data_IF_598679099927
#
_entry.id   IF_598679099927
#
_cell.length_a   1.000
_cell.length_b   1.000
_cell.length_c   1.000
_cell.angle_alpha   90.00
_cell.angle_beta   90.00
_cell.angle_gamma   90.00
#
_symmetry.space_group_name_H-M   'P 1'
#
loop_
_entity.id
_entity.type
_entity.pdbx_description
1 polymer ?
#
# COMPACT_ATOMS: atom_id res chain seq x y z
N UNK A 1 -14.04 -20.11 -8.58
CA UNK A 1 -15.23 -19.56 -8.12
C UNK A 1 -15.12 -20.05 -5.98
N UNK A 2 -14.69 -21.56 -5.88
CA UNK A 2 -14.80 -21.50 -4.19
C UNK A 2 -13.14 -21.63 -4.21
N UNK A 3 -12.09 -21.63 -4.93
CA UNK A 3 -10.99 -21.76 -4.59
C UNK A 3 -9.82 -20.31 -4.71
N UNK A 4 -10.78 -19.63 -5.50
CA UNK A 4 -10.30 -17.91 -5.60
C UNK A 4 -10.09 -17.04 -4.04
N UNK A 5 -11.69 -17.47 -3.36
CA UNK A 5 -11.60 -16.87 -2.23
C UNK A 5 -10.72 -17.86 -0.68
N UNK A 6 -9.90 -18.71 -1.25
CA UNK A 6 -9.89 -19.34 -0.33
C UNK A 6 -7.81 -18.74 -0.28
N UNK A 7 -7.03 -18.29 -1.34
CA UNK A 7 -5.81 -17.84 -1.28
C UNK A 7 -5.94 -16.50 -1.44
N UNK A 8 -7.00 -15.66 -1.42
CA UNK A 8 -7.16 -14.38 -1.26
C UNK A 8 -6.83 -13.87 0.61
N UNK A 9 -7.56 -14.58 1.05
CA UNK A 9 -7.29 -14.44 2.96
C UNK A 9 -6.62 -14.36 3.42
N UNK A 10 -5.01 -14.96 2.93
CA UNK A 10 -3.73 -14.60 4.03
C UNK A 10 -3.52 -13.04 3.40
N UNK A 11 -3.75 -12.91 1.88
CA UNK A 11 -3.36 -11.65 1.74
C UNK A 11 -4.21 -10.46 2.12
N UNK A 12 -5.57 -10.40 2.39
CA UNK A 12 -6.33 -9.56 3.40
C UNK A 12 -5.50 -9.02 4.66
N UNK A 13 -5.94 -10.33 5.47
CA UNK A 13 -4.94 -10.63 6.60
C UNK A 13 -3.40 -9.97 7.04
N UNK A 14 -2.95 -10.03 6.17
CA UNK A 14 -1.55 -9.36 5.62
C UNK A 14 -1.61 -7.60 5.42
N UNK A 15 -2.96 -7.81 4.96
CA UNK A 15 -2.88 -5.59 4.38
C UNK A 15 -3.22 -5.09 5.72
N UNK A 16 -4.61 -5.95 6.46
CA UNK A 16 -5.20 -5.61 7.66
C UNK A 16 -4.19 -5.18 9.02
N UNK A 17 -2.91 -6.12 8.73
CA UNK A 17 -1.89 -6.21 9.52
C UNK A 17 -0.98 -4.78 9.25
N UNK A 18 -0.76 -4.61 7.94
CA UNK A 18 -0.08 -3.63 7.20
C UNK A 18 -1.01 -2.03 7.74
N UNK A 19 -2.08 -2.35 8.23
CA UNK A 19 -2.83 -1.09 8.03
C UNK A 19 -2.95 -0.71 9.38
N UNK A 20 -3.44 -1.52 10.40
CA UNK A 20 -3.10 -1.32 12.04
C UNK A 20 -1.52 -0.79 12.15
N UNK A 21 -0.85 -1.37 12.00
CA UNK A 21 0.55 -1.09 12.26
C UNK A 21 1.00 0.03 11.78
N UNK A 22 0.57 0.97 10.50
CA UNK A 22 0.85 1.95 10.07
C UNK A 22 0.22 3.13 10.58
N UNK A 23 -1.07 2.92 11.10
CA UNK A 23 -2.05 3.44 11.91
C UNK A 23 -1.71 3.65 13.41
N UNK A 24 -0.46 2.97 13.89
CA UNK A 24 0.14 3.22 15.10
C UNK A 24 1.65 4.15 15.06
N UNK A 25 2.10 3.89 13.70
CA UNK A 25 3.24 4.73 13.37
C UNK A 25 2.43 6.21 13.15
N UNK A 26 1.07 6.61 12.41
CA UNK A 26 0.86 7.72 12.75
C UNK A 26 0.17 8.51 13.96
N UNK A 27 -0.22 7.68 15.10
CA UNK A 27 -0.29 7.82 16.20
C UNK A 27 1.03 8.03 17.10
N UNK A 28 2.27 7.58 16.73
CA UNK A 28 3.60 7.96 17.56
C UNK A 28 4.51 9.05 16.95
N UNK A 29 3.52 9.90 15.86
CA UNK A 29 4.32 10.52 15.08
C UNK A 29 4.70 11.93 15.92
N UNK A 30 5.78 11.95 15.84
CA UNK A 30 6.11 13.65 17.36
C UNK A 30 6.20 14.84 15.77
N UNK A 31 6.55 14.15 14.24
CA UNK A 31 7.06 15.29 13.20
C UNK A 31 5.45 15.22 12.51
N UNK A 32 5.14 16.56 12.45
CA UNK A 32 4.41 16.52 11.01
C UNK A 32 4.55 15.56 9.91
N UNK A 33 6.03 15.58 9.08
CA UNK A 33 6.48 15.26 7.97
C UNK A 33 6.49 13.48 8.10
N UNK A 34 6.30 13.23 9.35
CA UNK A 34 6.39 11.34 9.54
C UNK A 34 4.95 11.11 9.86
N UNK A 35 4.14 12.09 10.17
CA UNK A 35 2.65 12.17 10.03
C UNK A 35 2.15 12.37 8.96
N UNK A 36 1.91 12.92 7.89
CA UNK A 36 1.42 12.59 6.82
C UNK A 36 2.16 11.54 6.26
N UNK A 37 3.46 11.43 6.30
CA UNK A 37 4.35 9.93 5.62
C UNK A 37 3.42 9.18 5.69
N UNK A 38 2.68 8.49 7.29
CA UNK A 38 2.40 7.57 7.82
C UNK A 38 0.74 7.61 7.14
N UNK A 39 0.06 8.90 7.37
CA UNK A 39 -1.20 8.83 6.50
C UNK A 39 -1.58 8.48 5.02
N UNK A 40 -0.11 8.93 4.14
CA UNK A 40 -0.38 8.91 2.77
C UNK A 40 0.13 7.01 2.86
N UNK A 41 0.76 6.80 3.50
CA UNK A 41 0.81 4.51 3.64
C UNK A 41 -0.73 4.55 4.08
N UNK A 42 -1.36 4.83 5.10
CA UNK A 42 -2.46 4.02 5.15
C UNK A 42 -3.39 4.81 4.73
N UNK A 43 -3.79 5.52 3.56
CA UNK A 43 -4.34 5.77 2.39
C UNK A 43 -4.06 4.45 1.26
N UNK A 44 -3.00 4.47 1.16
CA UNK A 44 -2.40 3.20 0.51
C UNK A 44 -3.23 2.41 0.54
N UNK A 45 -2.65 1.57 2.06
CA UNK A 45 -3.16 0.21 2.24
C UNK A 45 -4.58 0.09 2.12
N UNK A 46 -5.70 1.65 2.15
CA UNK A 46 -7.03 1.38 2.35
C UNK A 46 -7.62 1.47 0.64
N UNK A 47 -6.58 1.95 -0.17
CA UNK A 47 -6.78 1.64 -1.68
C UNK A 47 -6.91 0.45 -1.88
N UNK A 48 -5.80 -0.41 -1.69
CA UNK A 48 -5.20 -2.02 -1.87
C UNK A 48 -6.35 -2.50 -1.12
N UNK A 49 -6.75 -2.56 -0.05
CA UNK A 49 -7.79 -3.38 0.24
C UNK A 49 -9.38 -3.19 0.02
N UNK A 50 -9.73 -1.98 -1.06
CA UNK A 50 -10.34 -1.80 -1.46
C UNK A 50 -10.69 -2.39 -2.65
N UNK A 51 -9.31 -2.53 -3.39
CA UNK A 51 -9.27 -3.25 -4.90
C UNK A 51 -9.25 -4.83 -4.82
N UNK A 52 -9.11 -4.98 -3.70
CA UNK A 52 -9.37 -6.71 -3.37
C UNK A 52 -10.34 -6.92 -3.05
N UNK A 53 -11.71 -6.22 -1.96
CA UNK A 53 -12.82 -6.31 -1.97
C UNK A 53 -13.67 -5.66 -3.13
N UNK A 54 -13.32 -5.45 -4.52
CA UNK A 54 -13.88 -5.47 -5.27
C UNK A 54 -15.58 -6.12 -4.99
N UNK A 55 -15.46 -7.28 -5.21
CA UNK A 55 -16.63 -7.89 -5.23
C UNK A 55 -18.00 -7.43 -4.28
N UNK A 56 -17.59 -6.87 -3.02
CA UNK A 56 -18.21 -6.93 -2.24
C UNK A 56 -19.35 -5.90 -2.43
N UNK A 57 -19.32 -4.58 -3.13
CA UNK A 57 -20.41 -3.72 -3.41
C UNK A 57 -21.44 -4.52 -4.21
N UNK A 58 -21.44 -5.48 -4.39
CA UNK A 58 -22.29 -6.12 -5.61
C UNK A 58 -22.91 -6.87 -5.14
N UNK A 59 -22.59 -7.31 -3.68
CA UNK A 59 -23.27 -7.82 -3.00
C UNK A 59 -24.77 -7.29 -2.12
N UNK A 60 -24.27 -6.23 -1.77
CA UNK A 60 -25.03 -5.10 -0.85
C UNK A 60 -25.52 -4.13 -1.84
N UNK A 61 -25.24 -4.01 -3.04
CA UNK A 61 -25.54 -2.59 -3.44
C UNK A 61 -26.15 -3.24 -5.20
N UNK A 62 -27.60 -3.15 -5.43
CA UNK A 62 -28.15 -3.15 -6.69
C UNK A 62 -27.60 -2.75 -7.96
N UNK A 63 -27.25 -3.38 -8.52
CA UNK A 63 -26.70 -2.70 -10.19
C UNK A 63 -27.90 -1.40 -10.30
N UNK A 64 -29.14 -1.47 -10.42
CA UNK A 64 -29.77 -0.17 -10.72
C UNK A 64 -29.33 1.09 -10.12
N UNK A 65 -28.64 0.58 -8.89
CA UNK A 65 -27.97 1.94 -8.33
C UNK A 65 -27.53 3.29 -8.75
N UNK A 66 -28.63 4.72 -8.93
CA UNK A 66 -27.41 6.01 -9.39
C UNK A 66 -27.96 6.94 -8.33
N UNK A 67 -27.02 7.74 -8.29
CA UNK A 67 -26.90 8.99 -7.87
C UNK A 67 -26.48 10.24 -8.68
N UNK A 68 -27.00 11.25 -8.69
CA UNK A 68 -27.03 12.10 -9.35
C UNK A 68 -26.22 11.75 -11.22
N UNK A 69 -27.31 10.96 -11.30
CA UNK A 69 -27.01 10.20 -13.22
C UNK A 69 -25.88 9.57 -13.23
N UNK A 70 -25.11 9.06 -12.10
CA UNK A 70 -23.93 7.93 -12.68
C UNK A 70 -23.96 6.78 -11.51
N UNK A 71 -23.41 5.73 -12.34
CA UNK A 71 -23.68 4.71 -11.55
C UNK A 71 -22.94 4.19 -9.84
N UNK A 72 -23.19 3.36 -9.28
CA UNK A 72 -22.07 3.50 -8.23
C UNK A 72 -20.63 3.20 -8.67
N UNK A 73 -20.11 2.40 -9.61
CA UNK A 73 -18.27 2.30 -9.58
C UNK A 73 -17.99 3.56 -10.54
N UNK A 74 -19.00 4.57 -11.02
CA UNK A 74 -18.10 5.94 -11.43
C UNK A 74 -18.05 6.71 -10.11
N UNK A 75 -18.91 7.04 -9.26
CA UNK A 75 -18.71 7.05 -7.52
C UNK A 75 -17.34 6.56 -7.19
N UNK A 76 -17.76 5.66 -6.83
CA UNK A 76 -16.34 4.41 -6.87
C UNK A 76 -14.83 5.06 -7.23
N UNK A 77 -15.02 5.07 -8.49
CA UNK A 77 -13.07 5.47 -9.59
C UNK A 77 -13.37 6.91 -9.17
N UNK A 78 -14.37 7.63 -9.02
CA UNK A 78 -14.33 8.96 -8.75
C UNK A 78 -13.68 9.30 -7.27
N UNK A 79 -14.11 8.72 -6.40
CA UNK A 79 -13.92 8.65 -4.98
C UNK A 79 -12.16 7.87 -4.53
N UNK A 80 -11.72 6.61 -5.39
CA UNK A 80 -10.56 6.41 -6.04
C UNK A 80 -9.66 7.40 -6.08
N UNK A 81 -9.82 7.85 -7.03
CA UNK A 81 -8.90 8.99 -7.73
C UNK A 81 -8.70 10.01 -6.88
N UNK A 82 -10.18 10.24 -5.92
CA UNK A 82 -9.41 11.53 -5.12
C UNK A 82 -8.47 11.43 -3.64
N UNK A 83 -8.42 9.96 -3.26
CA UNK A 83 -7.71 9.39 -2.44
C UNK A 83 -6.63 9.53 -3.41
N UNK A 84 -5.92 9.09 -4.39
CA UNK A 84 -4.68 8.62 -4.83
C UNK A 84 -4.39 10.16 -5.01
N UNK A 85 -4.76 10.91 -5.54
CA UNK A 85 -4.87 12.46 -5.48
C UNK A 85 -4.10 12.87 -4.43
N UNK A 86 -4.89 12.43 -3.63
CA UNK A 86 -4.30 12.54 -1.79
C UNK A 86 -3.01 12.18 -1.48
N UNK A 87 -2.86 10.87 -1.94
CA UNK A 87 -1.48 10.21 -1.45
C UNK A 87 -0.56 10.51 -2.18
N UNK A 88 -0.27 10.72 -3.73
CA UNK A 88 0.64 11.30 -4.09
C UNK A 88 0.50 13.41 -3.16
N UNK A 89 -0.26 13.97 -3.24
CA UNK A 89 0.07 14.85 -3.00
C UNK A 89 0.50 15.19 -1.33
N UNK A 90 0.71 14.26 -0.36
CA UNK A 90 1.14 14.10 1.17
C UNK A 90 2.44 13.31 0.71
N UNK A 91 2.43 12.40 -0.06
CA UNK A 91 4.01 12.00 -0.71
C UNK A 91 5.23 13.19 -1.10
N UNK A 92 4.55 13.93 -1.82
CA UNK A 92 4.89 15.12 -2.05
C UNK A 92 5.72 16.18 -1.13
N UNK A 93 4.69 15.78 -0.84
CA UNK A 93 4.72 16.83 0.56
C UNK A 93 6.15 16.57 1.46
N UNK A 94 5.74 15.25 2.00
CA UNK A 94 6.93 14.45 2.54
C UNK A 94 7.94 14.02 2.17
N UNK A 95 8.43 14.53 0.45
CA UNK A 95 9.56 13.78 -0.02
C UNK A 95 10.75 13.57 -0.02
N UNK A 96 10.99 14.47 1.47
CA UNK A 96 12.09 14.37 2.20
C UNK A 96 12.71 13.44 3.14
N UNK A 97 11.15 12.93 3.94
CA UNK A 97 10.76 11.97 4.59
C UNK A 97 11.07 10.83 3.66
N UNK A 98 10.27 10.56 3.02
CA UNK A 98 9.98 9.85 1.95
C UNK A 98 11.72 8.96 1.50
N UNK A 99 12.07 10.26 0.81
CA UNK A 99 13.64 9.85 0.47
C UNK A 99 14.76 9.39 1.19
N UNK A 100 14.38 9.46 2.36
CA UNK A 100 15.17 8.92 3.86
C UNK A 100 14.89 7.90 4.01
N UNK A 101 13.56 7.95 3.71
CA UNK A 101 12.95 6.19 4.26
C UNK A 101 13.72 5.03 2.69
N UNK A 102 13.75 5.78 1.76
CA UNK A 102 14.11 5.09 0.73
C UNK A 102 15.82 4.97 0.64
N UNK A 103 16.36 5.22 1.13
CA UNK A 103 17.85 5.36 1.46
C UNK A 103 18.03 4.02 2.53
N UNK A 104 16.87 3.94 3.44
CA UNK A 104 17.37 3.21 4.20
C UNK A 104 16.77 2.12 4.03
N UNK A 105 16.41 1.04 3.26
CA UNK A 105 16.08 0.34 2.22
C UNK A 105 17.30 -0.35 2.02
N UNK A 106 17.20 -1.83 2.17
CA UNK A 106 18.23 -2.58 1.47
C UNK A 106 18.09 -2.67 -0.35
N UNK A 107 18.73 -2.50 -1.21
CA UNK A 107 18.53 -2.24 -2.58
C UNK A 107 18.23 -3.84 -3.10
N UNK A 108 18.27 -5.25 -2.30
CA UNK A 108 18.04 -6.20 -3.26
C UNK A 108 15.97 -5.79 -2.76
N UNK A 109 15.11 -5.60 -1.97
CA UNK A 109 13.91 -5.30 -1.50
C UNK A 109 13.71 -4.57 -2.45
N UNK A 110 13.91 -3.72 -3.04
CA UNK A 110 13.41 -3.27 -4.42
C UNK A 110 13.61 -3.95 -5.47
N UNK A 111 14.33 -4.82 -5.93
CA UNK A 111 14.26 -5.62 -6.77
C UNK A 111 13.31 -7.10 -6.82
N UNK A 112 13.25 -7.44 -5.41
CA UNK A 112 11.98 -8.38 -5.13
C UNK A 112 10.81 -8.46 -5.43
N UNK A 113 10.38 -6.76 -4.79
CA UNK A 113 9.39 -6.50 -5.44
C UNK A 113 9.16 -6.06 -6.45
N UNK A 114 9.93 -5.32 -7.53
CA UNK A 114 10.10 -5.42 -8.66
C UNK A 114 9.07 -7.03 -9.66
N UNK A 115 10.42 -7.92 -9.04
CA UNK A 115 10.22 -9.53 -10.04
C UNK A 115 8.94 -9.85 -9.31
N UNK A 116 8.28 -9.66 -8.03
CA UNK A 116 6.92 -9.98 -7.72
C UNK A 116 6.02 -9.40 -8.49
N UNK A 117 5.72 -8.25 -8.86
CA UNK A 117 5.33 -7.30 -9.57
C UNK A 117 4.76 -7.47 -10.66
N UNK A 118 6.18 -8.11 -11.08
CA UNK A 118 6.58 -8.59 -12.73
C UNK A 118 5.71 -10.15 -12.79
N UNK A 119 5.62 -10.75 -11.95
CA UNK A 119 5.16 -12.38 -11.58
C UNK A 119 3.57 -12.14 -11.43
N UNK A 120 3.18 -11.15 -10.87
CA UNK A 120 1.92 -10.82 -10.75
C UNK A 120 1.37 -10.32 -12.18
N UNK A 121 1.89 -9.21 -12.80
CA UNK A 121 1.45 -9.18 -13.95
C UNK A 121 1.41 -10.05 -15.39
N UNK A 122 2.73 -10.94 -15.01
CA UNK A 122 2.52 -12.36 -16.19
C UNK A 122 1.58 -13.43 -15.91
N UNK A 123 0.65 -13.79 -14.68
CA UNK A 123 -0.18 -14.38 -14.18
C UNK A 123 -1.49 -13.96 -14.21
N UNK A 124 -1.66 -12.28 -14.13
CA UNK A 124 -3.00 -12.18 -14.74
C UNK A 124 -3.28 -12.19 -15.75
N UNK A 125 -2.40 -11.53 -16.86
CA UNK A 125 -2.16 -11.48 -18.14
C UNK A 125 -2.07 -12.79 -18.98
N UNK A 126 -2.08 -14.07 -18.17
CA UNK A 126 -1.55 -15.47 -19.19
C UNK A 126 -0.49 -15.54 -19.58
N UNK A 127 0.68 -14.86 -19.38
CA UNK A 127 1.95 -14.29 -20.51
C UNK A 127 2.73 -15.62 -19.69
N UNK A 128 2.96 -16.86 -21.20
CA UNK A 128 3.96 -17.69 -20.31
C UNK A 128 3.71 -18.51 -19.06
N UNK A 129 2.06 -18.87 -18.56
CA UNK A 129 2.16 -19.00 -17.54
C UNK A 129 0.36 -19.78 -17.97
N UNK A 130 0.00 -20.82 -18.09
CA UNK A 130 -1.39 -21.55 -17.93
C UNK A 130 -2.66 -20.66 -17.48
N UNK A 131 -3.44 -20.39 -17.70
CA UNK A 131 -4.51 -19.61 -16.84
C UNK A 131 -4.84 -20.05 -15.89
N UNK A 132 -5.01 -21.63 -15.29
CA UNK A 132 -5.73 -21.64 -13.98
C UNK A 132 -4.50 -21.75 -12.97
N UNK A 133 -2.62 -21.36 -13.52
CA UNK A 133 -1.95 -21.72 -12.66
C UNK A 133 -1.55 -19.68 -12.87
N UNK A 134 -2.05 -19.13 -13.42
CA UNK A 134 -1.49 -17.51 -13.71
C UNK A 134 -2.79 -17.15 -12.77
N UNK A 135 -3.89 -17.56 -12.02
CA UNK A 135 -4.43 -16.55 -10.66
C UNK A 135 -3.79 -17.07 -9.83
N UNK A 136 -3.47 -18.41 -9.47
CA UNK A 136 -2.64 -18.80 -8.29
C UNK A 136 -1.18 -17.92 -8.31
N UNK A 137 -0.55 -17.76 -9.39
CA UNK A 137 1.12 -16.99 -9.36
C UNK A 137 0.70 -16.06 -8.95
N UNK A 138 -0.11 -14.63 -9.43
CA UNK A 138 -0.83 -13.59 -9.08
C UNK A 138 -1.23 -13.43 -7.64
N UNK A 139 -2.14 -14.46 -6.77
CA UNK A 139 -2.33 -14.22 -5.59
C UNK A 139 -1.27 -14.28 -4.81
N UNK A 140 -0.46 -15.27 -5.12
CA UNK A 140 0.89 -15.38 -4.55
C UNK A 140 1.61 -14.69 -4.25
N UNK A 141 2.12 -13.83 -5.61
CA UNK A 141 3.40 -12.79 -5.91
C UNK A 141 2.14 -11.60 -5.29
N UNK A 142 1.40 -11.49 -5.22
CA UNK A 142 0.77 -10.30 -4.44
C UNK A 142 0.74 -10.48 -2.98
N UNK A 143 0.39 -11.46 -1.98
CA UNK A 143 0.76 -11.78 -0.67
C UNK A 143 1.96 -12.00 -0.44
N UNK A 144 2.70 -12.37 -1.59
CA UNK A 144 4.49 -12.00 -1.50
C UNK A 144 4.71 -10.74 -1.25
N UNK A 145 4.29 -9.76 -1.90
CA UNK A 145 4.28 -8.24 -1.60
C UNK A 145 3.72 -7.93 -0.55
N UNK A 146 2.47 -8.26 0.17
CA UNK A 146 2.45 -7.56 1.25
C UNK A 146 2.80 -7.96 2.66
N UNK A 147 3.79 -9.82 2.23
CA UNK A 147 4.46 -9.95 3.72
C UNK A 147 5.35 -9.00 3.70
N UNK A 148 6.31 -8.96 2.38
CA UNK A 148 7.51 -8.19 2.30
C UNK A 148 7.15 -6.57 3.40
N UNK A 149 6.01 -5.67 2.50
CA UNK A 149 5.56 -4.70 3.26
C UNK A 149 5.60 -4.57 5.15
N UNK A 150 4.47 -6.06 5.44
CA UNK A 150 4.27 -6.05 6.58
C UNK A 150 5.77 -6.10 7.55
N UNK A 151 6.71 -7.21 6.98
CA UNK A 151 7.83 -7.38 8.10
C UNK A 151 8.73 -6.02 7.62
N UNK A 152 8.92 -5.76 6.61
CA UNK A 152 9.32 -4.30 6.43
C UNK A 152 8.81 -3.15 7.83
N UNK A 153 7.62 -2.69 7.76
CA UNK A 153 7.15 -1.80 8.43
C UNK A 153 6.64 -2.27 9.82
N UNK A 154 7.03 -3.91 10.19
CA UNK A 154 6.89 -4.19 11.77
C UNK A 154 8.50 -4.03 12.27
N UNK A 155 9.84 -3.96 11.54
CA UNK A 155 10.65 -3.88 11.54
C UNK A 155 11.33 -2.30 11.78
N UNK A 156 10.87 -1.68 11.50
CA UNK A 156 10.83 -0.21 10.87
C UNK A 156 10.55 0.23 12.77
N UNK A 157 11.70 1.26 13.51
CA UNK A 157 11.35 1.83 14.14
C UNK A 157 11.18 3.43 14.20
N UNK A 158 10.05 4.13 13.80
CA UNK A 158 9.48 5.28 13.71
C UNK A 158 10.11 6.19 14.61
N UNK A 159 9.94 6.22 15.68
CA UNK A 159 10.59 6.97 17.02
C UNK A 159 11.88 7.31 16.62
N UNK A 160 12.75 6.28 16.33
CA UNK A 160 14.50 6.19 16.64
C UNK A 160 14.67 6.92 14.89
N UNK A 161 14.08 6.63 14.04
CA UNK A 161 14.08 6.98 12.60
C UNK A 161 14.20 8.69 12.37
N UNK A 162 13.41 9.18 13.36
CA UNK A 162 12.73 10.40 13.69
C UNK A 162 13.70 11.41 14.36
N UNK A 163 14.27 10.66 15.33
CA UNK A 163 15.57 11.20 16.38
C UNK A 163 16.47 11.27 15.14
N UNK A 164 17.12 10.43 14.72
CA UNK A 164 18.29 10.41 13.89
C UNK A 164 17.82 11.45 12.62
N UNK A 165 16.62 11.56 12.36
CA UNK A 165 16.57 12.61 10.99
C UNK A 165 16.63 13.71 11.16
N UNK A 166 16.38 13.82 12.93
CA UNK A 166 16.31 15.26 13.71
C UNK A 166 17.87 15.53 13.97
N UNK A 167 18.64 14.89 14.33
CA UNK A 167 20.43 14.98 14.77
C UNK A 167 20.93 15.38 13.62
N UNK A 168 20.51 14.72 12.42
CA UNK A 168 21.28 14.88 10.90
C UNK A 168 20.87 16.46 10.04
N UNK A 169 19.79 16.87 10.67
CA UNK A 169 19.76 18.55 10.70
C UNK A 169 20.35 19.07 11.29
N UNK A 170 20.49 19.41 12.27
CA UNK A 170 21.11 20.27 13.09
C UNK A 170 22.45 19.90 13.44
N UNK A 171 23.33 19.06 13.00
CA UNK A 171 24.80 19.26 12.72
C UNK A 171 24.70 19.41 11.50
N UNK A 172 24.35 19.87 10.50
CA UNK A 172 23.76 20.42 9.16
C UNK A 172 23.67 22.32 9.28
N UNK A 173 23.65 22.14 10.27
CA UNK A 173 22.88 23.81 10.28
C UNK A 173 24.02 24.33 11.39
N UNK A 174 24.93 23.89 12.14
CA UNK A 174 26.55 23.98 12.70
C UNK A 174 27.29 24.36 12.20
N UNK A 175 27.09 23.83 10.68
CA UNK A 175 28.49 23.95 9.87
C UNK A 175 28.44 25.50 8.84
N UNK A 176 27.16 26.07 8.81
CA UNK A 176 27.09 27.28 8.48
C UNK A 176 27.45 28.33 8.82
#
# INVERSE_FOLDING_TARGET
>A
MAVDGIIEIPGIILLIACLLRSTQYVVQSERKQGLYFWLASLLTFFAVIRRELNYLPELFISSDFSLLNHTYDWWEDAILLMIYLLIISLLAYTWRYLWAVFKSVPVYLYLMIVGLALLEYMGENAIMIPQGLGEIVEEMAETGVYAIALVYIWRFKSPIFEEKLSANKRYSSCQA
#
